data_IF_620658157706
#
_entry.id   IF_620658157706
#
_cell.length_a   1.000
_cell.length_b   1.000
_cell.length_c   1.000
_cell.angle_alpha   90.00
_cell.angle_beta   90.00
_cell.angle_gamma   90.00
#
_symmetry.space_group_name_H-M   'P 1'
#
loop_
_entity.id
_entity.type
_entity.pdbx_description
1 polymer ?
#
# COMPACT_ATOMS: atom_id res chain seq x y z
N UNK A 1 14.23 25.64 3.22
CA UNK A 1 12.90 25.25 4.43
C UNK A 1 11.82 24.15 3.61
N UNK A 2 12.16 24.25 1.68
CA UNK A 2 11.89 22.91 1.41
C UNK A 2 11.52 21.30 1.72
N UNK A 3 12.64 21.18 2.29
CA UNK A 3 13.31 19.88 3.05
C UNK A 3 12.17 19.80 4.83
N UNK A 4 11.96 20.64 5.13
CA UNK A 4 11.60 20.32 6.26
C UNK A 4 9.63 19.98 6.06
N UNK A 5 9.43 20.84 5.20
CA UNK A 5 7.82 20.69 4.87
C UNK A 5 7.54 19.40 4.19
N UNK A 6 8.46 18.96 3.42
CA UNK A 6 8.29 17.64 3.00
C UNK A 6 8.26 16.25 3.75
N UNK A 7 8.91 16.85 4.33
CA UNK A 7 9.27 15.46 5.75
C UNK A 7 8.54 15.22 6.50
N UNK A 8 7.39 16.55 6.77
CA UNK A 8 6.41 16.79 7.79
C UNK A 8 5.29 15.89 6.78
N UNK A 9 5.16 16.24 5.46
CA UNK A 9 4.07 15.31 4.51
C UNK A 9 4.33 14.32 4.89
N UNK A 10 5.41 13.44 4.37
CA UNK A 10 5.81 12.40 4.64
C UNK A 10 5.62 11.63 5.93
N UNK A 11 6.00 12.08 6.93
CA UNK A 11 5.45 11.87 8.58
C UNK A 11 3.97 11.36 8.58
N UNK A 12 2.95 12.11 8.10
CA UNK A 12 1.73 12.87 7.89
C UNK A 12 1.29 11.36 7.38
N UNK A 13 1.85 11.50 5.91
CA UNK A 13 1.23 10.08 4.67
C UNK A 13 1.21 8.84 6.01
N UNK A 14 2.59 8.83 6.46
CA UNK A 14 2.66 7.17 7.40
C UNK A 14 1.61 6.93 8.65
N UNK A 15 1.68 8.48 9.16
CA UNK A 15 0.19 8.19 10.03
C UNK A 15 -0.60 7.46 9.83
N UNK A 16 -1.20 8.47 8.89
CA UNK A 16 -2.03 7.36 8.03
C UNK A 16 -2.40 6.54 7.58
N UNK A 17 -1.11 5.89 7.22
CA UNK A 17 -0.88 4.74 6.25
C UNK A 17 -1.20 3.41 7.22
N UNK A 18 -0.48 3.81 8.51
CA UNK A 18 -0.43 3.22 9.45
C UNK A 18 -1.62 2.65 10.14
N UNK A 19 -2.80 3.77 10.36
CA UNK A 19 -4.02 3.63 10.62
C UNK A 19 -5.14 2.86 9.83
N UNK A 20 -4.46 3.01 8.51
CA UNK A 20 -5.49 2.45 7.24
C UNK A 20 -4.80 0.95 7.41
N UNK A 21 -3.88 0.57 7.19
CA UNK A 21 -3.06 -0.67 6.89
C UNK A 21 -3.11 -1.36 7.76
N UNK A 22 -2.95 -0.86 9.36
CA UNK A 22 -2.67 -1.87 10.65
C UNK A 22 -0.87 -1.62 10.82
N UNK A 23 -0.39 -1.38 9.84
CA UNK A 23 1.44 -1.58 9.28
C UNK A 23 2.15 -0.68 10.87
N UNK A 24 2.77 -1.39 11.15
CA UNK A 24 4.09 -0.15 12.04
C UNK A 24 4.96 0.95 10.72
N UNK A 25 5.57 2.22 11.33
CA UNK A 25 6.16 2.59 10.63
C UNK A 25 7.17 2.27 9.83
N UNK A 26 7.92 1.22 10.48
CA UNK A 26 9.30 0.70 10.06
C UNK A 26 8.66 -0.66 9.14
N UNK A 27 7.68 -0.72 9.39
CA UNK A 27 7.45 -1.84 8.33
C UNK A 27 6.93 -0.65 6.94
N UNK A 28 6.36 0.30 6.82
CA UNK A 28 6.34 0.66 5.78
C UNK A 28 7.00 1.54 5.22
N UNK A 29 8.29 1.87 6.02
CA UNK A 29 9.63 2.27 5.52
C UNK A 29 10.49 1.68 4.78
N UNK A 30 10.37 0.14 5.28
CA UNK A 30 10.96 -0.64 4.67
C UNK A 30 10.87 -1.13 3.36
N UNK A 31 9.40 -0.92 3.29
CA UNK A 31 9.46 -1.01 1.42
C UNK A 31 10.02 -0.23 0.55
N UNK A 32 10.69 1.08 1.13
CA UNK A 32 11.42 2.12 0.06
C UNK A 32 10.10 2.60 -0.42
N UNK A 33 8.79 2.35 -0.32
CA UNK A 33 7.98 2.80 -1.95
C UNK A 33 7.45 4.29 -0.96
N UNK A 34 7.29 4.87 0.62
CA UNK A 34 6.88 5.85 0.91
C UNK A 34 6.45 6.95 0.08
N UNK A 35 7.96 7.59 -0.50
CA UNK A 35 7.80 8.87 -1.03
C UNK A 35 6.74 8.53 -2.44
N UNK A 36 7.05 7.63 -3.23
CA UNK A 36 6.44 6.71 -4.67
C UNK A 36 5.08 6.78 -4.41
N UNK A 37 4.25 6.38 -3.21
CA UNK A 37 2.76 6.26 -2.88
C UNK A 37 2.15 7.46 -2.55
N UNK A 38 2.93 8.35 -1.99
CA UNK A 38 2.82 9.81 -1.47
C UNK A 38 2.11 10.50 -2.77
N UNK A 39 3.50 10.22 -3.76
CA UNK A 39 3.12 10.99 -5.12
C UNK A 39 2.07 10.78 -5.31
N UNK A 40 1.62 9.26 -5.86
CA UNK A 40 0.57 8.64 -6.50
C UNK A 40 -0.31 9.26 -6.09
N UNK A 41 -0.67 8.90 -4.55
CA UNK A 41 -1.97 9.10 -3.84
C UNK A 41 -2.70 10.96 -4.31
N UNK A 42 -1.51 11.80 -4.00
CA UNK A 42 -1.51 13.29 -3.84
C UNK A 42 -1.84 13.59 -5.87
N UNK A 43 -1.42 12.91 -7.19
CA UNK A 43 -1.56 12.91 -8.45
C UNK A 43 -3.20 12.53 -8.37
N UNK A 44 -3.44 11.56 -7.87
CA UNK A 44 -5.03 10.99 -7.78
C UNK A 44 -6.01 11.64 -7.25
N UNK A 45 -5.44 11.54 -6.18
CA UNK A 45 -6.67 12.53 -5.37
C UNK A 45 -6.86 13.79 -5.33
N UNK A 46 -5.89 14.17 -5.61
CA UNK A 46 -5.90 16.15 -5.39
C UNK A 46 -5.46 16.47 -3.96
N UNK A 47 -4.69 17.72 -4.65
CA UNK A 47 -4.00 18.01 -3.10
C UNK A 47 -5.29 18.30 -1.58
N UNK A 48 -6.19 18.88 -2.41
CA UNK A 48 -7.10 18.73 -1.18
C UNK A 48 -7.86 17.55 -0.47
N UNK A 49 -8.28 16.61 -1.16
CA UNK A 49 -9.10 15.28 -0.92
C UNK A 49 -7.38 14.26 -0.03
N UNK A 50 -6.38 14.77 -0.84
CA UNK A 50 -4.91 14.08 -0.26
C UNK A 50 -5.05 14.48 1.59
N UNK A 51 -4.87 16.37 1.54
CA UNK A 51 -5.00 16.71 2.99
C UNK A 51 -5.77 16.51 4.01
N UNK A 52 -7.15 16.03 3.56
CA UNK A 52 -8.34 16.05 4.24
C UNK A 52 -8.20 14.13 4.41
N UNK A 53 -7.77 13.49 3.91
CA UNK A 53 -7.26 12.17 4.22
C UNK A 53 -6.26 12.03 5.17
N UNK A 54 -5.45 12.86 5.35
CA UNK A 54 -4.33 12.73 6.25
C UNK A 54 -4.46 12.96 7.28
N UNK A 55 -5.45 13.79 7.68
CA UNK A 55 -6.31 14.78 8.94
C UNK A 55 -7.19 14.00 9.28
N UNK A 56 -7.84 13.24 8.93
CA UNK A 56 -8.84 11.94 9.22
C UNK A 56 -8.23 10.77 9.98
N UNK A 57 -7.32 10.37 8.84
CA UNK A 57 -6.61 8.91 9.19
C UNK A 57 -5.42 8.92 9.67
N UNK A 58 -4.43 10.35 10.07
CA UNK A 58 -3.36 10.46 10.51
C UNK A 58 -3.98 10.27 12.09
N UNK A 59 -5.26 10.56 12.64
CA UNK A 59 -5.94 10.55 14.47
C UNK A 59 -5.65 8.94 14.45
N UNK A 60 -5.15 8.80 15.91
CA UNK A 60 -5.06 7.91 16.81
C UNK A 60 -6.57 7.10 17.03
N UNK A 61 -6.56 5.82 16.71
CA UNK A 61 -7.72 5.16 16.78
C UNK A 61 -8.40 5.18 17.92
N UNK A 62 -7.72 5.49 19.08
CA UNK A 62 -8.11 5.54 20.36
C UNK A 62 -9.36 7.24 20.85
N UNK A 63 -8.52 8.02 19.73
CA UNK A 63 -9.44 9.53 20.26
C UNK A 63 -10.48 9.17 18.92
N UNK A 64 -10.84 8.61 18.33
CA UNK A 64 -12.23 7.99 17.53
C UNK A 64 -13.12 7.76 18.60
N UNK A 65 -14.37 8.45 18.19
CA UNK A 65 -15.25 7.96 19.63
C UNK A 65 -15.95 6.40 20.05
N UNK A 66 -15.90 5.92 20.34
CA UNK A 66 -16.36 4.54 21.08
C UNK A 66 -17.23 4.32 20.15
N UNK A 67 -18.00 4.64 19.08
CA UNK A 67 -18.36 4.22 17.90
C UNK A 67 -17.65 4.76 16.76
N UNK A 68 -16.74 4.01 16.44
CA UNK A 68 -15.64 3.85 14.93
C UNK A 68 -16.76 4.38 14.13
N UNK A 69 -16.67 5.91 13.40
CA UNK A 69 -18.14 6.10 12.68
C UNK A 69 -17.11 6.28 11.45
N UNK A 70 -16.95 5.17 10.43
CA UNK A 70 -16.87 5.58 9.10
C UNK A 70 -18.18 6.15 8.33
N UNK A 71 -19.51 6.56 9.56
CA UNK A 71 -20.54 6.84 8.83
C UNK A 71 -20.27 8.40 8.78
N UNK A 72 -19.02 9.32 9.35
CA UNK A 72 -19.23 11.04 8.91
C UNK A 72 -18.69 10.78 8.03
N UNK A 73 -17.29 9.57 7.41
CA UNK A 73 -16.68 9.84 5.70
C UNK A 73 -17.65 10.51 5.00
N UNK A 74 -17.54 10.61 3.89
CA UNK A 74 -18.06 10.81 2.68
C UNK A 74 -17.50 9.82 2.34
N UNK A 75 -18.87 9.43 1.12
CA UNK A 75 -18.17 8.59 0.26
C UNK A 75 -16.93 8.30 -0.59
N UNK A 76 -16.70 9.51 -1.20
CA UNK A 76 -14.86 10.14 -1.69
C UNK A 76 -13.94 9.98 -0.89
N UNK A 77 -14.45 10.14 0.58
CA UNK A 77 -13.42 10.12 1.54
C UNK A 77 -12.83 8.27 1.91
N UNK A 78 -13.94 7.69 1.96
CA UNK A 78 -14.18 6.39 2.09
C UNK A 78 -13.25 5.57 1.03
N UNK A 79 -13.80 5.95 -0.52
CA UNK A 79 -12.82 5.38 -1.75
C UNK A 79 -11.53 5.78 -1.66
N UNK A 80 -10.80 7.15 -1.32
CA UNK A 80 -9.82 7.65 -1.27
C UNK A 80 -9.00 6.76 -0.26
N UNK A 81 -9.39 6.57 1.23
CA UNK A 81 -8.77 5.46 1.93
C UNK A 81 -8.91 3.89 1.60
N UNK A 82 -9.71 3.26 1.29
CA UNK A 82 -9.64 2.14 0.29
C UNK A 82 -8.68 2.31 -0.86
N UNK A 83 -8.56 3.37 -1.42
CA UNK A 83 -7.52 3.49 -2.79
C UNK A 83 -5.98 3.03 -2.16
N UNK A 84 -5.67 4.13 -0.93
CA UNK A 84 -4.28 4.29 -0.29
C UNK A 84 -4.06 2.75 0.16
N UNK A 85 -5.01 2.12 1.01
CA UNK A 85 -4.89 0.85 1.44
C UNK A 85 -4.63 -0.74 0.39
N UNK A 86 -5.67 0.33 -0.41
CA UNK A 86 -5.49 -0.94 -1.96
C UNK A 86 -3.76 -1.21 -2.34
N UNK A 87 -3.29 0.52 -2.58
CA UNK A 87 -1.92 0.77 -2.88
C UNK A 87 -0.87 -0.40 -2.65
N UNK A 88 -1.03 -0.10 -1.07
CA UNK A 88 -0.43 -0.99 -0.39
C UNK A 88 -0.14 -1.88 0.04
N UNK A 89 -1.62 -2.67 -0.23
CA UNK A 89 -1.73 -4.30 -0.58
C UNK A 89 -0.99 -4.57 -1.97
N UNK A 90 -1.33 -4.04 -2.34
CA UNK A 90 -1.23 -5.11 -4.29
C UNK A 90 -0.38 -4.00 -5.21
N UNK A 91 0.47 -2.61 -4.48
CA UNK A 91 1.33 -2.00 -5.42
C UNK A 91 0.66 -1.73 -6.56
N UNK A 92 -0.82 -1.56 -6.62
CA UNK A 92 -1.91 -1.13 -7.22
C UNK A 92 -2.48 0.03 -7.10
N UNK A 93 -2.73 0.96 -8.04
CA UNK A 93 -3.85 1.64 -8.10
C UNK A 93 -5.29 1.72 -8.33
N UNK A 94 -6.30 1.47 -7.58
CA UNK A 94 -7.73 1.08 -8.14
C UNK A 94 -8.12 2.62 -9.10
N UNK A 95 -8.07 2.60 -10.12
CA UNK A 95 -8.85 3.49 -11.34
C UNK A 95 -9.42 2.85 -12.18
N UNK A 96 -10.16 3.32 -13.51
CA UNK A 96 -10.91 2.96 -14.48
C UNK A 96 -9.83 3.41 -15.66
N UNK A 97 -8.48 2.62 -16.20
CA UNK A 97 -8.81 1.18 -15.62
C UNK A 97 -7.69 1.22 -14.66
N UNK A 98 -7.29 0.46 -13.49
CA UNK A 98 -6.25 -0.31 -12.45
C UNK A 98 -5.06 -0.25 -13.36
N UNK A 99 -3.97 0.51 -12.44
CA UNK A 99 -2.22 0.52 -13.06
C UNK A 99 -1.43 0.17 -11.64
N UNK A 100 -0.57 -0.70 -11.89
CA UNK A 100 0.45 -0.86 -11.50
C UNK A 100 1.68 0.52 -11.24
N UNK A 101 1.59 0.50 -10.13
CA UNK A 101 2.92 1.62 -9.81
C UNK A 101 4.06 1.60 -10.38
N UNK A 102 4.80 -0.10 -10.26
CA UNK A 102 5.49 -0.69 -10.91
C UNK A 102 5.93 -1.87 -10.24
N UNK A 103 7.09 -2.50 -11.45
CA UNK A 103 7.28 -4.33 -10.94
C UNK A 103 7.47 -4.40 -8.95
N UNK A 104 8.07 -3.72 -8.85
CA UNK A 104 8.96 -3.16 -7.80
C UNK A 104 7.63 -3.12 -6.38
N UNK A 105 7.00 -2.17 -6.73
CA UNK A 105 5.71 -2.19 -5.63
C UNK A 105 4.88 -3.38 -5.47
N UNK A 106 4.77 -3.69 -6.73
CA UNK A 106 4.25 -5.80 -6.39
C UNK A 106 5.14 -6.10 -5.76
N UNK A 107 6.07 -6.35 -6.01
CA UNK A 107 6.92 -7.20 -5.24
C UNK A 107 7.02 -7.10 -3.74
N UNK A 108 7.09 -6.03 -3.57
CA UNK A 108 6.79 -5.27 -1.69
C UNK A 108 5.39 -5.18 -1.24
N UNK A 109 4.32 -5.39 -1.84
CA UNK A 109 3.06 -5.57 -1.23
C UNK A 109 2.76 -6.20 0.20
N UNK A 110 2.19 -5.15 0.93
CA UNK A 110 1.98 -5.60 2.08
C UNK A 110 1.22 -6.78 1.95
N UNK A 111 0.33 -7.20 1.17
CA UNK A 111 -0.31 -8.60 1.45
C UNK A 111 0.54 -9.81 1.31
N UNK A 112 2.00 -9.62 0.78
CA UNK A 112 2.82 -10.77 1.15
C UNK A 112 3.30 -10.73 2.21
N UNK A 113 3.74 -9.96 2.93
CA UNK A 113 3.77 -9.82 4.42
C UNK A 113 3.31 -10.48 5.05
N UNK A 114 1.43 -9.58 5.23
CA UNK A 114 1.10 -9.90 5.60
C UNK A 114 0.25 -12.15 6.01
N UNK A 115 0.61 -12.02 4.29
CA UNK A 115 0.41 -14.18 4.42
C UNK A 115 1.94 -14.93 5.13
N UNK A 116 3.02 -13.44 5.42
CA UNK A 116 4.03 -14.49 5.46
C UNK A 116 4.88 -14.70 3.99
N UNK A 117 4.43 -14.41 3.18
CA UNK A 117 5.06 -15.10 2.12
C UNK A 117 5.60 -13.62 0.89
N UNK A 118 6.65 -14.64 -0.08
CA UNK A 118 7.44 -13.50 -0.93
C UNK A 118 5.97 -13.96 -1.88
N UNK A 119 6.55 -12.57 -2.76
CA UNK A 119 5.64 -12.19 -4.13
C UNK A 119 5.82 -13.20 -4.78
N UNK A 120 4.43 -13.60 -5.58
CA UNK A 120 4.63 -14.54 -6.75
C UNK A 120 5.40 -14.24 -7.63
N UNK A 121 6.31 -14.99 -8.65
CA UNK A 121 7.07 -13.96 -9.94
C UNK A 121 8.44 -13.34 -9.78
N UNK A 122 8.67 -12.90 -8.69
CA UNK A 122 9.63 -12.01 -8.05
C UNK A 122 10.95 -12.35 -7.57
N UNK A 123 11.27 -13.47 -7.08
CA UNK A 123 12.27 -14.04 -7.26
C UNK A 123 13.03 -14.53 -8.38
N UNK A 124 13.78 -14.24 -8.66
CA UNK A 124 14.45 -14.97 -9.71
C UNK A 124 14.34 -16.28 -9.98
N UNK A 125 13.34 -16.70 -10.56
CA UNK A 125 13.69 -18.13 -11.29
C UNK A 125 14.93 -18.09 -11.88
N UNK A 126 15.67 -19.21 -11.21
CA UNK A 126 17.11 -19.46 -12.19
C UNK A 126 16.50 -20.44 -13.71
N UNK A 127 17.11 -19.54 -14.59
CA UNK A 127 17.50 -20.20 -15.87
C UNK A 127 16.86 -21.82 -15.99
N UNK A 128 15.88 -22.39 -16.22
CA UNK A 128 15.92 -23.85 -15.89
C UNK A 128 14.70 -23.96 -15.16
N UNK A 129 13.82 -23.12 -14.38
CA UNK A 129 12.50 -24.17 -13.60
C UNK A 129 11.82 -24.83 -14.64
N UNK A 130 11.50 -24.67 -15.29
CA UNK A 130 10.25 -24.98 -16.43
C UNK A 130 11.52 -26.35 -17.55
N UNK A 131 12.61 -26.58 -17.38
CA UNK A 131 13.15 -27.67 -18.19
C UNK A 131 13.07 -29.03 -18.04
N UNK A 132 12.83 -29.39 -16.19
CA UNK A 132 11.97 -30.32 -15.97
C UNK A 132 11.22 -31.39 -16.13
N UNK A 133 11.05 -32.23 -17.08
CA UNK A 133 9.70 -33.09 -17.15
C UNK A 133 9.64 -33.72 -16.19
N UNK A 134 8.05 -33.88 -15.54
CA UNK A 134 7.72 -34.86 -14.64
C UNK A 134 8.27 -36.49 -14.52
N UNK A 135 8.78 -36.30 -14.04
CA UNK A 135 9.25 -38.15 -13.55
C UNK A 135 7.70 -38.58 -13.76
N UNK A 136 7.45 -39.45 -15.18
CA UNK A 136 6.65 -40.42 -14.98
C UNK A 136 7.22 -41.56 -14.09
N UNK A 137 6.43 -41.60 -12.95
CA UNK A 137 7.07 -42.96 -12.91
C UNK A 137 5.82 -44.39 -13.28
N UNK A 138 6.51 -45.46 -13.89
CA UNK A 138 6.26 -46.51 -14.46
C UNK A 138 5.10 -47.02 -13.24
N UNK A 139 3.96 -47.33 -13.82
CA UNK A 139 3.05 -48.56 -12.83
C UNK A 139 3.63 -49.78 -13.86
N UNK A 140 4.42 -50.79 -13.36
CA UNK A 140 4.46 -51.91 -13.60
C UNK A 140 3.17 -52.91 -13.60
#
# INVERSE_FOLDING_TARGET
MRTTEENTETAEFIAASMELTGFNSEALWSTGLVERYRTVAIEQLGPARFERLLQEAGQPRGRRNVQGDWDDWDDGLLDAARAVTQLWYTGSWPGPPPFVVSPHAYARGLAWTAAGLAAPATAPAGYGSWGHAPAGESAS
#
